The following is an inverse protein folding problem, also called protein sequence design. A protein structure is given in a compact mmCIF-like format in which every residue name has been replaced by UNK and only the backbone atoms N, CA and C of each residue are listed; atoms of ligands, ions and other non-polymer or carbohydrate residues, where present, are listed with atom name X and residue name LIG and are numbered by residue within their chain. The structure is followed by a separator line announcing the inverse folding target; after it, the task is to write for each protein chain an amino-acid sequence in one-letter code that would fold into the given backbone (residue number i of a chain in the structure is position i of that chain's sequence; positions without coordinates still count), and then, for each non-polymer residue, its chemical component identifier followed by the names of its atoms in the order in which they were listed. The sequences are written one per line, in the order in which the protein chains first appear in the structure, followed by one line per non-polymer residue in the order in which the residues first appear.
data_IF_597603527287
#
_entry.id   IF_597603527287
#
_cell.length_a   1.000
_cell.length_b   1.000
_cell.length_c   1.000
_cell.angle_alpha   90.00
_cell.angle_beta   90.00
_cell.angle_gamma   90.00
#
_symmetry.space_group_name_H-M   'P 1'
#
loop_
_entity.id
_entity.type
_entity.pdbx_description
1 polymer ?
#
# COMPACT_ATOMS: atom_id res chain seq x y z
N UNK A 1 3.04 -21.09 5.14
CA UNK A 1 2.86 -19.97 5.09
C UNK A 1 4.39 -19.46 4.94
N UNK A 2 5.17 -19.99 3.65
CA UNK A 2 6.47 -19.79 3.58
C UNK A 2 6.16 -18.57 1.79
N UNK A 3 5.49 -18.77 1.26
CA UNK A 3 5.14 -18.11 0.00
C UNK A 3 5.33 -16.75 0.16
N UNK A 4 5.23 -15.83 1.03
CA UNK A 4 5.09 -14.47 1.14
C UNK A 4 7.09 -14.10 1.22
N UNK A 5 7.65 -15.23 1.89
CA UNK A 5 8.89 -14.59 1.89
C UNK A 5 9.65 -15.18 0.74
N UNK A 6 9.13 -15.75 -0.43
CA UNK A 6 9.61 -15.79 -1.71
C UNK A 6 10.06 -14.48 -2.23
N UNK A 7 9.04 -13.09 -2.16
CA UNK A 7 8.93 -12.04 -3.25
C UNK A 7 10.22 -11.19 -2.95
N UNK A 8 10.44 -11.24 -1.44
CA UNK A 8 11.33 -10.33 -0.79
C UNK A 8 12.35 -10.85 -0.46
N UNK A 9 12.71 -12.07 -0.95
CA UNK A 9 14.34 -12.95 -0.74
C UNK A 9 14.95 -12.48 -1.39
N UNK A 10 16.32 -12.16 -0.56
CA UNK A 10 17.59 -12.19 -1.68
C UNK A 10 17.85 -10.21 -1.73
N UNK A 11 16.53 -9.68 -1.39
CA UNK A 11 16.65 -7.62 -1.12
C UNK A 11 17.02 -7.55 0.27
N UNK A 12 17.51 -8.22 1.18
CA UNK A 12 17.85 -7.54 2.32
C UNK A 12 17.11 -6.75 3.12
N UNK A 13 15.60 -6.45 3.05
CA UNK A 13 14.76 -6.16 3.60
C UNK A 13 14.51 -6.33 5.28
N UNK A 14 14.40 -7.82 5.35
CA UNK A 14 13.95 -7.94 6.92
C UNK A 14 14.84 -8.10 7.65
N UNK A 15 16.62 -8.31 6.92
CA UNK A 15 17.55 -8.35 7.66
C UNK A 15 18.44 -6.76 8.18
N UNK A 16 17.58 -5.75 7.44
CA UNK A 16 17.76 -4.63 7.26
C UNK A 16 16.94 -4.09 8.48
N UNK A 17 15.65 -4.42 8.54
CA UNK A 17 14.80 -3.89 9.49
C UNK A 17 15.04 -4.48 10.90
N UNK A 18 15.48 -6.14 10.93
CA UNK A 18 16.02 -6.21 11.88
C UNK A 18 17.48 -5.26 12.87
N UNK A 19 18.03 -4.87 12.11
CA UNK A 19 19.58 -4.09 12.40
C UNK A 19 18.53 -2.67 12.08
N UNK A 20 18.02 -2.29 12.12
CA UNK A 20 17.65 -0.77 12.72
C UNK A 20 16.58 -1.07 14.16
N UNK A 21 15.91 -2.25 14.00
CA UNK A 21 15.08 -1.92 15.85
C UNK A 21 16.35 -2.91 16.70
N UNK A 22 17.41 -3.74 16.73
CA UNK A 22 18.72 -4.09 17.20
C UNK A 22 19.72 -2.51 17.41
N UNK A 23 19.04 -1.77 16.79
CA UNK A 23 20.09 -0.52 16.76
C UNK A 23 21.69 -0.52 16.38
N UNK A 24 21.78 -1.25 15.42
CA UNK A 24 23.20 -1.63 14.61
C UNK A 24 23.03 -1.26 13.26
N UNK A 25 22.21 -1.37 12.45
CA UNK A 25 21.71 -0.55 11.14
C UNK A 25 22.69 0.70 10.70
N UNK A 26 22.93 0.75 9.64
CA UNK A 26 23.62 2.10 8.84
C UNK A 26 22.65 3.01 8.60
N UNK A 27 22.95 3.82 9.07
CA UNK A 27 21.94 5.09 8.62
C UNK A 27 22.98 5.88 7.54
N UNK A 28 21.88 6.67 6.75
CA UNK A 28 21.96 8.37 5.61
C UNK A 28 23.43 8.88 6.51
N UNK A 29 23.12 9.25 7.38
CA UNK A 29 24.08 10.18 8.14
C UNK A 29 25.40 9.59 8.23
N UNK A 30 25.51 8.29 8.48
CA UNK A 30 27.02 7.73 8.75
C UNK A 30 28.01 7.89 7.48
N UNK A 31 27.38 7.68 6.35
CA UNK A 31 27.78 8.60 5.12
C UNK A 31 29.04 9.43 5.35
N UNK A 32 28.93 10.21 6.30
CA UNK A 32 29.20 11.71 6.36
C UNK A 32 30.27 11.29 7.89
N UNK A 33 29.93 10.46 7.85
CA UNK A 33 30.85 9.97 9.85
C UNK A 33 30.79 8.38 9.94
N UNK A 34 31.66 8.38 10.42
CA UNK A 34 32.76 7.09 10.75
C UNK A 34 32.00 5.79 10.14
N UNK A 35 31.69 6.15 8.23
CA UNK A 35 31.26 5.38 7.50
C UNK A 35 32.04 3.31 7.66
N UNK A 36 33.19 3.87 7.53
CA UNK A 36 34.02 2.60 7.34
C UNK A 36 34.07 1.80 8.80
N UNK A 37 34.17 2.53 9.96
CA UNK A 37 34.23 1.46 10.77
C UNK A 37 32.54 1.14 10.98
N UNK A 38 31.81 1.72 10.70
CA UNK A 38 30.44 1.06 10.98
C UNK A 38 29.82 -0.01 10.20
N UNK A 39 30.11 0.10 8.59
CA UNK A 39 30.16 -0.83 8.03
C UNK A 39 31.02 -1.87 8.47
N UNK A 40 32.40 -1.88 8.67
CA UNK A 40 32.99 -3.12 9.14
C UNK A 40 32.44 -3.95 10.11
N UNK A 41 31.50 -3.42 11.25
CA UNK A 41 31.04 -3.68 12.35
C UNK A 41 29.93 -4.65 11.85
N UNK A 42 29.19 -3.71 10.96
CA UNK A 42 28.02 -4.45 10.83
C UNK A 42 28.11 -5.71 9.96
N UNK A 43 29.10 -5.74 8.66
CA UNK A 43 29.37 -6.58 8.06
C UNK A 43 30.16 -7.87 8.58
N UNK A 44 30.72 -7.62 9.77
CA UNK A 44 31.71 -8.30 10.82
C UNK A 44 30.60 -9.62 11.67
N UNK A 45 29.42 -8.82 11.94
CA UNK A 45 27.82 -9.65 12.41
C UNK A 45 27.19 -9.73 11.55
N UNK A 46 27.25 -9.90 10.15
CA UNK A 46 26.11 -10.54 9.28
C UNK A 46 27.11 -11.71 9.10
N UNK A 47 28.51 -11.78 8.47
CA UNK A 47 29.57 -12.79 8.42
C UNK A 47 29.44 -14.04 9.80
N UNK A 48 29.61 -13.80 11.06
CA UNK A 48 29.23 -14.35 12.17
C UNK A 48 27.85 -15.21 11.67
N UNK A 49 26.91 -14.84 11.40
CA UNK A 49 25.52 -15.40 11.01
C UNK A 49 25.72 -16.72 10.10
N UNK A 50 26.28 -16.13 9.17
CA UNK A 50 25.99 -16.81 7.98
C UNK A 50 26.88 -17.52 7.80
N UNK A 51 28.20 -17.61 9.07
CA UNK A 51 29.21 -18.91 9.14
C UNK A 51 28.75 -19.60 10.19
N UNK A 52 27.67 -19.23 10.97
CA UNK A 52 27.19 -19.81 12.06
C UNK A 52 25.70 -20.82 11.39
N UNK A 53 25.34 -21.04 10.30
CA UNK A 53 24.55 -21.52 9.00
C UNK A 53 25.45 -22.16 7.97
N UNK A 54 26.69 -22.33 8.37
CA UNK A 54 27.49 -22.70 7.22
C UNK A 54 27.15 -22.36 5.67
N UNK A 55 27.08 -21.26 5.64
CA UNK A 55 26.62 -20.56 4.57
C UNK A 55 27.80 -19.89 3.82
N UNK A 56 28.37 -20.07 2.48
CA UNK A 56 29.16 -19.71 1.76
C UNK A 56 28.86 -18.83 1.00
N UNK A 57 29.49 -17.47 0.60
CA UNK A 57 29.31 -16.48 -0.31
C UNK A 57 30.80 -15.44 -0.89
N UNK A 58 30.32 -15.29 -1.98
CA UNK A 58 31.23 -14.20 -1.90
C UNK A 58 30.21 -13.12 -2.87
N UNK A 59 30.70 -11.97 -1.98
CA UNK A 59 30.28 -10.08 -2.64
C UNK A 59 30.93 -9.21 -3.07
N UNK A 60 31.91 -10.10 -3.15
CA UNK A 60 33.40 -9.22 -3.79
C UNK A 60 33.26 -7.81 -4.96
N UNK A 61 32.15 -8.46 -6.13
CA UNK A 61 31.76 -7.95 -6.68
C UNK A 61 30.59 -6.65 -6.67
N UNK A 62 29.47 -7.18 -5.91
CA UNK A 62 28.20 -6.40 -5.47
C UNK A 62 28.38 -5.61 -4.22
N UNK A 63 29.73 -5.58 -3.23
CA UNK A 63 29.87 -4.77 -2.33
C UNK A 63 30.93 -3.80 -3.12
N UNK A 64 31.50 -3.24 -3.96
CA UNK A 64 32.00 -2.93 -4.83
C UNK A 64 31.19 -1.86 -5.39
N UNK A 65 30.53 -2.29 -5.88
CA UNK A 65 29.28 -1.75 -6.69
C UNK A 65 28.36 -1.48 -5.57
N UNK A 66 27.98 -1.61 -5.11
CA UNK A 66 27.03 -1.30 -3.26
C UNK A 66 28.40 0.22 -2.86
N UNK A 67 29.72 0.16 -2.63
CA UNK A 67 30.68 1.54 -2.21
C UNK A 67 30.39 2.41 -3.62
N UNK A 68 30.72 2.20 -4.29
CA UNK A 68 30.36 2.91 -5.86
C UNK A 68 29.01 3.87 -5.51
N UNK A 69 28.06 3.39 -5.04
CA UNK A 69 26.57 4.10 -5.02
C UNK A 69 27.07 4.93 -3.37
N UNK A 70 27.60 4.12 -2.54
CA UNK A 70 27.72 5.47 -1.42
C UNK A 70 28.59 6.52 -1.86
N UNK A 71 29.54 6.52 -2.17
CA UNK A 71 30.06 7.77 -2.71
C UNK A 71 29.06 8.45 -3.91
N UNK A 72 28.42 8.10 -4.64
CA UNK A 72 27.37 8.50 -5.53
C UNK A 72 26.85 9.60 -4.58
N UNK A 73 26.07 8.71 -3.24
CA UNK A 73 25.40 9.69 -2.50
C UNK A 73 26.14 10.91 -1.45
N UNK A 74 27.02 10.73 -1.92
CA UNK A 74 28.26 12.10 -1.31
C UNK A 74 27.82 13.17 -2.23
N UNK A 75 27.66 13.05 -3.31
CA UNK A 75 27.68 14.17 -3.98
C UNK A 75 25.75 14.85 -3.57
N UNK A 76 24.90 14.34 -2.96
CA UNK A 76 23.52 15.15 -2.49
C UNK A 76 23.65 15.33 -1.43
N UNK A 77 22.99 16.44 -1.45
CA UNK A 77 22.05 17.45 -0.09
C UNK A 77 21.60 16.74 1.02
N UNK A 78 22.50 16.04 1.54
CA UNK A 78 22.19 15.08 2.67
C UNK A 78 21.83 15.86 4.06
N UNK A 79 20.35 15.65 4.65
CA UNK A 79 19.49 16.33 5.66
C UNK A 79 18.95 16.10 6.95
N UNK A 80 18.76 16.57 8.07
CA UNK A 80 18.36 16.15 8.84
C UNK A 80 16.63 16.19 8.54
N UNK A 81 16.16 15.35 8.07
CA UNK A 81 14.71 15.23 7.53
C UNK A 81 13.47 16.52 8.46
N UNK A 82 13.68 15.64 10.11
CA UNK A 82 13.00 16.22 10.82
C UNK A 82 13.16 18.04 11.16
N UNK A 83 14.47 18.66 10.85
CA UNK A 83 14.75 19.89 10.57
C UNK A 83 14.02 20.64 9.49
N UNK A 84 14.49 20.11 8.20
CA UNK A 84 14.41 20.77 7.01
C UNK A 84 12.86 20.35 6.70
N UNK A 85 12.01 19.43 7.00
CA UNK A 85 10.77 19.63 6.61
C UNK A 85 9.52 20.75 7.74
N UNK A 86 10.43 20.39 9.03
CA UNK A 86 9.43 21.73 10.30
C UNK A 86 9.82 22.77 9.72
N UNK A 87 11.00 23.33 9.02
CA UNK A 87 11.40 24.56 8.40
C UNK A 87 10.42 24.92 7.22
N UNK A 88 10.47 24.24 6.35
CA UNK A 88 9.23 24.06 5.18
C UNK A 88 7.78 24.71 5.57
N UNK A 89 7.60 23.81 6.07
CA UNK A 89 6.16 23.80 7.06
C UNK A 89 6.14 25.68 7.85
N UNK A 90 7.11 25.67 8.62
CA UNK A 90 7.38 27.29 8.84
C UNK A 90 7.08 28.40 7.80
N UNK A 91 7.64 28.15 6.75
CA UNK A 91 7.81 29.30 5.30
C UNK A 91 6.32 29.00 5.29
N UNK A 92 5.29 28.14 5.31
CA UNK A 92 4.14 28.10 4.76
C UNK A 92 4.12 27.50 3.43
N UNK A 93 5.08 26.25 3.73
CA UNK A 93 5.05 25.35 2.18
C UNK A 93 4.22 24.07 2.41
N UNK A 94 3.64 23.63 1.45
CA UNK A 94 3.06 22.49 1.25
C UNK A 94 4.10 21.79 1.36
N UNK A 95 4.15 19.82 2.23
CA UNK A 95 4.42 18.88 1.64
C UNK A 95 3.02 17.39 1.11
N UNK A 96 3.70 17.04 0.45
CA UNK A 96 3.05 16.24 0.10
C UNK A 96 3.97 14.68 0.46
N UNK A 97 3.56 13.41 0.69
CA UNK A 97 4.02 12.46 1.70
C UNK A 97 3.36 11.78 1.08
N UNK A 98 3.89 10.70 0.08
CA UNK A 98 3.68 9.56 -0.31
C UNK A 98 3.88 7.91 0.27
N UNK A 99 2.90 7.38 0.50
CA UNK A 99 3.43 6.26 1.13
C UNK A 99 3.61 4.91 0.42
N UNK A 100 4.21 4.09 0.63
CA UNK A 100 4.23 3.08 -0.03
C UNK A 100 3.34 1.38 0.68
N UNK A 101 3.05 0.74 0.00
CA UNK A 101 2.71 -0.62 -0.47
C UNK A 101 1.06 -0.56 0.22
N UNK A 102 0.11 -0.07 1.48
CA UNK A 102 -0.91 0.01 1.82
C UNK A 102 -1.21 -0.78 3.16
N UNK A 103 -2.61 -0.45 3.87
CA UNK A 103 -2.55 -0.53 5.15
C UNK A 103 -2.51 -1.87 5.75
N UNK A 104 -3.24 -2.67 4.70
CA UNK A 104 -3.22 -4.38 5.37
C UNK A 104 -1.97 -5.18 5.49
N UNK A 105 -1.14 -4.62 4.93
CA UNK A 105 0.85 -4.64 4.91
C UNK A 105 1.70 -3.63 6.02
N UNK A 106 0.72 -3.09 6.88
CA UNK A 106 1.43 -2.41 7.66
C UNK A 106 2.06 -3.68 8.89
N UNK A 107 3.36 -3.07 9.61
CA UNK A 107 3.62 -4.00 10.07
C UNK A 107 3.16 -4.16 11.33
N UNK A 108 2.21 -3.21 12.57
CA UNK A 108 1.56 -3.42 13.79
C UNK A 108 0.11 -3.83 13.26
N UNK A 109 -0.55 -2.82 12.56
CA UNK A 109 -1.76 -2.49 11.95
C UNK A 109 -2.60 -3.29 10.97
N UNK A 110 -1.43 -4.41 10.37
CA UNK A 110 -1.90 -5.12 9.33
C UNK A 110 -2.58 -6.70 9.33
N UNK A 111 -2.82 -7.14 8.28
CA UNK A 111 -2.73 -8.92 8.17
C UNK A 111 -1.81 -9.79 9.12
N UNK A 112 -1.11 -9.53 9.95
CA UNK A 112 0.00 -9.95 10.56
C UNK A 112 -0.29 -11.46 10.04
N UNK A 113 1.12 -12.69 10.54
CA UNK A 113 2.00 -12.49 9.80
C UNK A 113 2.81 -11.53 8.20
N UNK A 114 1.28 -11.63 7.80
CA UNK A 114 1.63 -11.63 6.45
C UNK A 114 1.83 -9.81 5.78
N UNK A 115 2.63 -9.28 6.60
CA UNK A 115 2.81 -7.96 6.86
C UNK A 115 3.98 -7.31 6.03
N UNK A 116 4.54 -5.96 5.53
CA UNK A 116 5.60 -6.15 5.72
C UNK A 116 6.59 -5.52 7.18
N UNK A 117 7.71 -5.22 6.68
CA UNK A 117 8.67 -4.79 8.02
C UNK A 117 8.64 -3.31 8.24
N UNK A 118 8.18 -2.79 7.52
CA UNK A 118 7.51 -1.29 7.71
C UNK A 118 6.04 -0.42 8.37
N UNK A 119 6.02 0.48 8.81
CA UNK A 119 4.84 1.25 9.30
C UNK A 119 4.69 2.05 7.65
N UNK A 120 3.36 1.15 7.06
CA UNK A 120 2.49 2.15 6.06
C UNK A 120 1.70 2.73 5.98
N UNK A 121 1.16 2.71 6.96
CA UNK A 121 -0.19 3.66 7.51
C UNK A 121 0.37 4.81 7.91
N UNK A 122 -0.87 6.41 7.65
CA UNK A 122 -0.28 7.67 7.84
C UNK A 122 0.34 8.27 9.02
N UNK A 123 0.39 7.53 9.71
CA UNK A 123 1.28 7.49 10.86
C UNK A 123 2.93 7.64 10.76
N UNK A 124 3.19 6.72 9.46
CA UNK A 124 4.40 6.33 9.08
C UNK A 124 5.31 7.62 8.13
N UNK A 125 4.38 8.78 8.35
CA UNK A 125 4.84 9.77 7.65
C UNK A 125 5.49 10.51 8.83
N UNK A 126 4.80 10.39 9.98
CA UNK A 126 5.23 11.17 11.45
C UNK A 126 6.73 10.57 11.74
N UNK A 127 6.75 9.25 11.90
CA UNK A 127 7.87 8.98 12.45
C UNK A 127 9.19 8.67 11.27
N UNK A 128 8.70 8.41 10.08
CA UNK A 128 9.51 8.48 8.80
C UNK A 128 10.34 10.19 8.61
N UNK A 129 9.32 11.63 8.94
CA UNK A 129 10.10 12.30 8.05
C UNK A 129 10.49 12.81 9.64
N UNK A 130 10.08 13.02 10.90
CA UNK A 130 9.87 13.45 11.90
C UNK A 130 8.78 14.64 12.21
N UNK A 131 8.00 14.25 11.96
CA UNK A 131 6.68 15.65 11.88
C UNK A 131 6.10 15.29 13.19
N UNK A 132 5.26 15.79 13.52
CA UNK A 132 4.61 15.73 14.56
C UNK A 132 3.34 15.71 14.34
N UNK A 133 2.02 14.93 14.86
CA UNK A 133 0.76 14.09 14.41
C UNK A 133 0.13 15.74 13.69
N UNK A 134 0.16 16.57 14.32
CA UNK A 134 -0.79 17.97 14.44
C UNK A 134 -0.52 18.40 12.92
N UNK A 135 0.48 18.26 12.25
CA UNK A 135 0.88 18.51 10.82
C UNK A 135 0.55 17.95 10.09
N UNK A 136 0.23 16.91 10.54
CA UNK A 136 -1.18 16.00 9.04
C UNK A 136 -1.79 16.85 8.80
N UNK A 137 -2.43 17.21 7.62
CA UNK A 137 -3.81 17.92 6.84
C UNK A 137 -4.36 16.87 6.56
N UNK A 138 -4.80 16.93 5.30
CA UNK A 138 -5.39 16.30 4.61
C UNK A 138 -4.66 14.68 4.42
N UNK A 139 -5.41 13.75 4.69
CA UNK A 139 -5.14 12.50 4.13
C UNK A 139 -5.82 11.71 3.17
N UNK A 140 -5.35 11.57 1.77
CA UNK A 140 -5.98 10.93 0.69
C UNK A 140 -6.06 9.22 0.90
N UNK A 141 -7.15 8.83 1.13
CA UNK A 141 -6.96 7.15 0.84
C UNK A 141 -7.00 6.81 -0.58
N UNK A 142 -6.36 5.70 -1.36
CA UNK A 142 -6.52 5.07 -2.65
C UNK A 142 -6.99 3.70 -2.58
N UNK A 143 -7.90 3.71 -3.23
CA UNK A 143 -8.52 2.49 -3.32
C UNK A 143 -8.98 2.16 -4.69
N UNK A 144 -8.77 1.01 -5.25
CA UNK A 144 -9.27 0.58 -6.20
C UNK A 144 -10.94 -0.08 -6.12
N UNK A 145 -12.04 0.06 -7.43
CA UNK A 145 -13.38 -0.39 -7.64
C UNK A 145 -13.07 -1.66 -7.31
N UNK A 146 -12.31 -2.33 -7.28
CA UNK A 146 -11.81 -4.15 -6.61
C UNK A 146 -10.64 -4.09 -6.20
N UNK A 147 -10.69 -5.26 -4.93
CA UNK A 147 -9.29 -5.37 -4.59
C UNK A 147 -8.20 -6.33 -4.66
N UNK A 148 -7.31 -6.32 -4.56
CA UNK A 148 -5.80 -7.00 -5.15
C UNK A 148 -5.39 -7.61 -3.90
N UNK A 149 -4.37 -8.66 -4.00
CA UNK A 149 -3.71 -9.07 -3.23
C UNK A 149 -2.38 -9.75 -4.04
N UNK A 150 -1.14 -9.62 -3.29
CA UNK A 150 -0.21 -10.22 -3.52
C UNK A 150 0.49 -10.71 -2.44
N UNK A 151 0.95 -12.54 -2.87
CA UNK A 151 1.31 -13.22 -2.01
C UNK A 151 0.35 -13.69 -0.72
N UNK A 152 0.91 -14.54 0.07
CA UNK A 152 -0.29 -15.09 0.94
C UNK A 152 -0.65 -14.63 2.17
N UNK A 153 -1.52 -14.88 2.69
CA UNK A 153 -2.24 -13.94 3.76
C UNK A 153 -4.05 -14.44 3.41
N UNK A 154 -4.68 -13.30 4.26
CA UNK A 154 -6.20 -13.49 3.89
C UNK A 154 -6.57 -12.31 2.71
N UNK A 155 -7.96 -12.95 2.37
CA UNK A 155 -8.42 -12.39 1.33
C UNK A 155 -9.93 -12.36 1.01
N UNK A 156 -10.81 -12.05 2.01
CA UNK A 156 -11.90 -12.64 2.47
C UNK A 156 -12.81 -12.80 1.07
N UNK A 157 -12.62 -11.67 0.37
CA UNK A 157 -13.53 -11.98 -1.09
C UNK A 157 -12.59 -11.94 -2.23
N UNK A 158 -11.13 -12.35 -2.04
CA UNK A 158 -11.14 -13.49 -3.05
C UNK A 158 -11.95 -14.17 -4.20
N UNK A 159 -11.96 -13.83 -5.61
CA UNK A 159 -12.70 -14.58 -6.56
C UNK A 159 -11.87 -15.93 -7.28
N UNK A 160 -12.02 -17.05 -7.29
CA UNK A 160 -11.49 -17.95 -8.02
C UNK A 160 -12.08 -18.41 -9.44
N UNK A 161 -13.03 -17.59 -9.52
CA UNK A 161 -13.42 -17.77 -10.79
C UNK A 161 -13.37 -17.48 -12.11
N UNK A 162 -14.19 -17.16 -13.24
CA UNK A 162 -14.25 -16.23 -14.52
C UNK A 162 -14.05 -14.71 -14.09
N UNK A 163 -14.95 -14.32 -13.14
CA UNK A 163 -15.24 -13.41 -12.59
C UNK A 163 -13.69 -12.53 -12.28
N UNK A 164 -12.93 -13.15 -11.25
CA UNK A 164 -11.75 -12.84 -10.61
C UNK A 164 -10.34 -12.79 -11.81
N UNK A 165 -10.78 -13.84 -12.41
CA UNK A 165 -9.85 -13.76 -13.75
C UNK A 165 -10.05 -12.88 -14.97
N UNK A 166 -11.20 -12.35 -15.68
CA UNK A 166 -11.83 -11.09 -15.82
C UNK A 166 -11.05 -9.78 -15.17
N UNK A 167 -11.33 -9.14 -14.07
CA UNK A 167 -10.78 -8.45 -13.37
C UNK A 167 -9.16 -8.28 -13.31
N UNK A 168 -8.76 -9.31 -13.37
CA UNK A 168 -6.90 -9.89 -13.36
C UNK A 168 -6.85 -9.02 -14.84
N UNK A 169 -7.41 -9.63 -15.43
CA UNK A 169 -6.62 -9.42 -17.18
C UNK A 169 -7.43 -7.97 -17.57
N UNK A 170 -8.12 -7.53 -17.27
CA UNK A 170 -8.89 -5.90 -17.78
C UNK A 170 -8.00 -5.50 -16.70
N UNK A 171 -7.70 -5.47 -15.40
CA UNK A 171 -6.84 -4.66 -14.54
C UNK A 171 -5.63 -4.82 -14.76
N UNK A 172 -5.21 -5.60 -15.73
CA UNK A 172 -3.61 -5.79 -16.03
C UNK A 172 -2.89 -6.28 -14.34
N UNK A 173 -3.31 -6.88 -13.77
CA UNK A 173 -3.17 -7.46 -12.77
C UNK A 173 -1.79 -8.05 -12.36
N UNK A 174 -0.84 -7.62 -12.56
CA UNK A 174 0.88 -8.55 -13.02
C UNK A 174 1.49 -8.11 -11.99
N UNK A 175 2.52 -8.60 -11.56
CA UNK A 175 3.85 -8.00 -11.02
C UNK A 175 4.81 -7.33 -11.78
N UNK A 176 4.87 -6.39 -12.32
CA UNK A 176 5.74 -5.53 -12.60
C UNK A 176 7.31 -5.88 -13.72
N UNK A 177 7.71 -7.13 -12.58
CA UNK A 177 9.58 -7.26 -12.24
C UNK A 177 9.21 -8.84 -12.76
N UNK A 178 7.84 -9.08 -12.26
CA UNK A 178 7.83 -10.67 -12.22
C UNK A 178 7.23 -11.70 -13.12
N UNK A 179 6.17 -10.65 -13.74
CA UNK A 179 4.60 -11.08 -14.28
C UNK A 179 3.67 -12.11 -13.54
N UNK A 180 4.22 -11.99 -12.39
CA UNK A 180 2.96 -12.62 -11.82
C UNK A 180 1.69 -12.33 -11.07
N UNK A 181 0.68 -13.45 -11.36
CA UNK A 181 -0.26 -12.96 -10.93
C UNK A 181 -0.93 -12.45 -9.60
N UNK A 182 -1.71 -11.31 -9.86
CA UNK A 182 -2.20 -10.59 -8.50
C UNK A 182 -3.41 -11.39 -8.29
N UNK A 183 -3.63 -12.24 -7.08
CA UNK A 183 -5.54 -12.51 -6.77
C UNK A 183 -5.96 -11.14 -6.14
N UNK A 184 -7.55 -11.61 -6.93
CA UNK A 184 -8.36 -10.21 -7.45
C UNK A 184 -9.65 -10.62 -6.96
N UNK A 185 -10.34 -9.53 -6.01
CA UNK A 185 -11.36 -9.98 -5.50
C UNK A 185 -12.58 -9.07 -5.23
N UNK A 186 -13.50 -9.26 -5.21
CA UNK A 186 -14.93 -7.87 -5.29
C UNK A 186 -14.59 -6.57 -3.76
N UNK A 187 -14.62 -5.87 -3.98
CA UNK A 187 -14.03 -4.26 -2.78
C UNK A 187 -14.70 -4.47 -1.32
N UNK A 188 -13.80 -4.81 -0.78
CA UNK A 188 -14.21 -5.52 0.76
C UNK A 188 -14.36 -3.72 1.37
N UNK A 189 -15.39 -3.46 2.40
CA UNK A 189 -15.78 -2.51 2.87
C UNK A 189 -15.73 -2.29 3.90
N UNK A 190 -15.15 -3.85 4.61
CA UNK A 190 -15.20 -4.19 5.95
C UNK A 190 -13.23 -3.68 6.24
N UNK A 191 -12.76 -3.95 5.35
CA UNK A 191 -11.22 -3.52 5.41
C UNK A 191 -11.22 -2.01 5.27
N UNK A 192 -11.81 -1.41 4.25
CA UNK A 192 -11.74 0.09 3.72
C UNK A 192 -12.03 0.95 4.86
N UNK A 193 -12.92 0.20 5.79
CA UNK A 193 -13.45 1.53 6.96
C UNK A 193 -12.64 0.86 8.08
N UNK A 194 -11.68 0.15 8.47
CA UNK A 194 -10.45 -0.01 9.05
C UNK A 194 -9.44 0.81 8.51
N UNK A 195 -9.68 0.66 7.31
CA UNK A 195 -7.91 1.08 6.58
C UNK A 195 -8.25 2.86 6.71
N UNK A 196 -9.47 3.51 6.70
CA UNK A 196 -9.94 4.63 6.68
C UNK A 196 -9.70 5.42 8.18
N UNK A 197 -10.08 4.07 9.06
CA UNK A 197 -10.16 4.66 10.39
C UNK A 197 -8.47 4.72 11.35
N UNK A 198 -7.90 3.66 10.80
CA UNK A 198 -6.18 3.65 11.13
C UNK A 198 -5.37 4.88 10.93
N UNK A 199 -5.84 5.38 9.22
CA UNK A 199 -4.98 6.45 8.44
C UNK A 199 -5.58 7.58 9.21
N UNK A 200 -7.04 7.86 9.25
CA UNK A 200 -7.63 8.84 9.03
C UNK A 200 -7.68 9.74 8.62
N UNK A 201 -8.43 8.90 7.19
CA UNK A 201 -8.65 8.92 5.96
C UNK A 201 -9.59 10.24 5.90
N UNK A 202 -9.21 11.40 5.11
CA UNK A 202 -10.15 13.01 5.05
C UNK A 202 -11.14 12.17 3.65
N UNK A 203 -10.26 12.07 2.61
CA UNK A 203 -10.58 11.67 1.19
C UNK A 203 -10.27 10.73 0.87
N UNK A 204 -10.90 10.13 -0.55
CA UNK A 204 -10.66 8.71 -0.77
C UNK A 204 -10.13 9.74 -2.46
N UNK A 205 -9.63 8.85 -3.20
CA UNK A 205 -9.35 7.94 -4.33
C UNK A 205 -9.92 6.88 -5.06
N UNK A 206 -10.80 7.00 -6.00
CA UNK A 206 -11.17 5.49 -6.56
C UNK A 206 -10.66 5.26 -7.80
N UNK A 207 -9.71 5.19 -8.04
CA UNK A 207 -8.83 4.20 -9.05
C UNK A 207 -9.56 2.90 -9.82
N UNK A 208 -8.99 3.00 -10.73
CA UNK A 208 -9.45 1.57 -12.23
C UNK A 208 -11.29 1.46 -12.05
N UNK A 209 -11.84 2.18 -11.89
CA UNK A 209 -13.24 1.71 -11.77
C UNK A 209 -13.92 1.25 -13.69
N UNK A 210 -12.89 2.12 -14.59
CA UNK A 210 -12.60 1.72 -15.80
C UNK A 210 -12.99 0.09 -16.11
N UNK A 211 -12.00 -0.56 -15.23
CA UNK A 211 -11.72 -2.65 -15.23
C UNK A 211 -13.04 -3.00 -14.62
N UNK A 212 -14.20 -2.42 -14.59
CA UNK A 212 -15.59 -3.06 -13.93
C UNK A 212 -16.68 -3.01 -14.90
N UNK A 213 -16.55 -1.97 -15.83
CA UNK A 213 -17.33 -1.36 -17.09
C UNK A 213 -18.19 -2.45 -17.71
N UNK A 214 -17.43 -3.48 -18.14
CA UNK A 214 -18.10 -4.57 -18.50
C UNK A 214 -19.18 -5.31 -17.78
N UNK A 215 -19.50 -5.36 -16.53
CA UNK A 215 -20.12 -6.10 -15.51
C UNK A 215 -21.87 -6.23 -15.18
N UNK A 216 -22.47 -6.93 -15.19
CA UNK A 216 -23.99 -6.59 -15.29
C UNK A 216 -24.06 -6.53 -13.92
N UNK A 217 -23.20 -7.11 -13.25
CA UNK A 217 -23.17 -6.70 -11.63
C UNK A 217 -22.25 -6.92 -11.16
N UNK A 218 -22.07 -5.50 -9.99
CA UNK A 218 -21.10 -5.51 -8.86
C UNK A 218 -21.54 -5.90 -7.19
N UNK A 219 -20.64 -6.46 -6.69
CA UNK A 219 -20.84 -6.91 -5.05
C UNK A 219 -19.36 -6.10 -4.74
N UNK A 220 -20.26 -5.51 -3.48
CA UNK A 220 -19.77 -4.74 -2.32
C UNK A 220 -19.77 -5.49 -0.99
N UNK A 221 -18.32 -5.98 -0.26
CA UNK A 221 -18.12 -6.76 0.71
C UNK A 221 -18.84 -5.94 2.14
N UNK A 222 -19.67 -5.92 2.72
CA UNK A 222 -20.65 -4.69 3.82
C UNK A 222 -20.06 -5.63 5.17
N UNK A 223 -20.07 -6.98 5.12
CA UNK A 223 -19.54 -7.26 6.51
C UNK A 223 -18.95 -8.76 6.45
N UNK A 224 -18.83 -9.48 7.72
CA UNK A 224 -18.12 -10.87 7.41
C UNK A 224 -18.89 -11.78 8.17
N UNK A 225 -18.82 -13.14 8.00
CA UNK A 225 -19.37 -13.86 9.07
C UNK A 225 -18.07 -14.45 9.64
N UNK A 226 -18.07 -14.97 10.84
CA UNK A 226 -17.23 -15.80 11.22
C UNK A 226 -18.21 -16.67 12.29
N UNK A 227 -17.62 -17.57 12.16
CA UNK A 227 -18.24 -18.63 12.48
C UNK A 227 -19.58 -18.29 13.27
N UNK A 228 -20.19 -18.07 12.09
CA UNK A 228 -21.73 -17.89 11.89
C UNK A 228 -22.49 -16.83 12.42
N UNK A 229 -21.38 -16.32 13.20
CA UNK A 229 -21.81 -14.33 13.45
C UNK A 229 -21.30 -13.87 12.42
N UNK A 230 -22.29 -12.10 11.97
CA UNK A 230 -22.46 -11.44 11.07
C UNK A 230 -21.51 -10.04 11.93
N UNK A 231 -20.51 -10.02 11.96
CA UNK A 231 -19.28 -8.94 12.28
C UNK A 231 -19.37 -7.76 11.03
N UNK A 232 -18.93 -6.32 11.56
CA UNK A 232 -18.84 -5.32 10.57
C UNK A 232 -17.68 -4.22 11.00
N UNK A 233 -16.56 -5.34 11.91
CA UNK A 233 -15.61 -4.79 12.12
C UNK A 233 -13.90 -5.44 11.78
N UNK A 234 -13.20 -5.54 11.54
CA UNK A 234 -11.94 -6.56 10.72
C UNK A 234 -11.55 -6.77 12.19
N UNK A 235 -11.42 -8.18 12.02
CA UNK A 235 -10.90 -8.85 13.20
C UNK A 235 -9.88 -9.40 13.04
N UNK A 236 -9.07 -9.79 14.23
CA UNK A 236 -7.74 -9.78 14.45
C UNK A 236 -6.93 -10.83 13.92
N UNK A 237 -7.73 -12.28 14.25
CA UNK A 237 -7.80 -13.65 13.41
C UNK A 237 -8.84 -13.41 12.03
N UNK A 238 -8.15 -13.40 11.07
CA UNK A 238 -9.03 -13.07 9.96
C UNK A 238 -8.43 -14.35 8.95
N UNK A 239 -7.77 -15.09 9.06
CA UNK A 239 -6.72 -16.00 8.43
C UNK A 239 -8.24 -17.58 8.16
N UNK A 240 -8.80 -17.82 9.10
CA UNK A 240 -9.42 -18.98 8.73
C UNK A 240 -11.35 -18.67 9.23
N UNK A 241 -11.79 -19.44 8.00
CA UNK A 241 -13.83 -19.08 8.23
C UNK A 241 -14.45 -17.79 8.75
N UNK A 242 -13.51 -17.40 7.65
CA UNK A 242 -14.39 -15.82 7.07
C UNK A 242 -15.09 -15.43 6.02
N UNK A 243 -16.14 -15.67 6.01
CA UNK A 243 -17.07 -15.46 5.28
C UNK A 243 -17.49 -14.04 4.82
N UNK A 244 -17.37 -13.51 2.95
CA UNK A 244 -17.60 -12.04 3.02
C UNK A 244 -19.68 -11.96 3.07
N UNK A 245 -20.32 -10.93 3.30
CA UNK A 245 -21.59 -10.92 3.11
C UNK A 245 -21.61 -9.43 2.28
N UNK A 246 -22.16 -9.96 0.82
CA UNK A 246 -21.94 -8.83 -0.22
C UNK A 246 -23.79 -8.51 -0.09
N UNK A 247 -23.22 -7.02 -0.81
CA UNK A 247 -24.69 -6.24 -1.56
C UNK A 247 -24.36 -6.36 -3.11
N UNK A 248 -25.12 -6.26 -3.95
CA UNK A 248 -25.11 -6.19 -5.32
C UNK A 248 -25.54 -5.21 -5.81
N UNK A 249 -24.85 -4.38 -6.85
CA UNK A 249 -25.46 -3.60 -7.42
C UNK A 249 -25.01 -3.63 -8.87
N UNK A 250 -25.71 -2.64 -9.85
CA UNK A 250 -25.97 -2.68 -11.28
C UNK A 250 -24.73 -2.80 -11.53
N UNK A 251 -24.06 -3.07 -12.58
CA UNK A 251 -22.77 -2.62 -13.29
C UNK A 251 -23.39 -1.56 -14.36
N UNK A 252 -22.80 -0.26 -14.39
CA UNK A 252 -22.88 0.19 -15.42
C UNK A 252 -22.67 0.62 -16.94
N UNK A 253 -21.61 -0.63 -17.36
CA UNK A 253 -21.94 -0.98 -19.06
C UNK A 253 -21.87 0.02 -19.33
N UNK A 254 -20.88 0.93 -19.17
CA UNK A 254 -20.30 1.86 -20.11
C UNK A 254 -18.77 2.45 -19.87
N UNK A 255 -18.42 2.23 -21.21
CA UNK A 255 -16.82 2.87 -21.30
C UNK A 255 -16.43 4.21 -21.02
N UNK A 256 -15.78 4.17 -19.46
CA UNK A 256 -15.72 5.32 -19.23
C UNK A 256 -14.35 6.04 -19.31
N UNK A 257 -13.82 5.40 -20.19
CA UNK A 257 -12.46 5.99 -20.61
C UNK A 257 -11.94 7.46 -21.22
N UNK A 258 -12.84 8.07 -22.03
CA UNK A 258 -13.13 9.02 -22.36
C UNK A 258 -13.55 10.01 -21.83
N UNK A 259 -14.36 10.12 -20.50
CA UNK A 259 -15.50 11.39 -19.73
C UNK A 259 -14.30 12.07 -18.93
N UNK A 260 -14.64 13.23 -18.97
CA UNK A 260 -13.85 14.19 -18.41
C UNK A 260 -14.30 15.01 -17.65
N UNK A 261 -15.73 14.57 -17.10
CA UNK A 261 -16.51 15.54 -16.05
C UNK A 261 -17.42 14.10 -15.27
N UNK A 262 -17.60 14.36 -14.13
CA UNK A 262 -18.11 13.48 -13.37
C UNK A 262 -19.77 13.83 -13.50
N UNK A 263 -20.06 15.14 -14.39
CA UNK A 263 -21.34 15.25 -15.15
C UNK A 263 -21.76 13.83 -16.10
N UNK A 264 -20.99 13.18 -16.89
CA UNK A 264 -20.58 12.35 -17.62
C UNK A 264 -20.81 11.07 -17.34
N UNK A 265 -21.18 10.45 -15.92
CA UNK A 265 -20.73 9.33 -15.05
C UNK A 265 -22.58 8.78 -15.26
N UNK A 266 -22.33 7.79 -16.08
CA UNK A 266 -23.81 6.54 -15.74
C UNK A 266 -24.17 6.83 -14.61
N UNK A 267 -25.46 6.60 -14.39
CA UNK A 267 -26.14 6.67 -13.25
C UNK A 267 -26.20 5.33 -12.58
N UNK A 268 -25.71 4.63 -12.44
CA UNK A 268 -25.60 3.35 -12.12
C UNK A 268 -23.77 3.36 -10.91
N UNK A 269 -23.05 4.04 -12.19
CA UNK A 269 -21.69 4.85 -11.49
C UNK A 269 -21.91 5.40 -10.17
N UNK A 270 -22.99 6.75 -10.79
CA UNK A 270 -23.08 7.48 -9.78
C UNK A 270 -24.12 6.71 -8.47
N UNK A 271 -24.81 5.78 -8.51
CA UNK A 271 -24.91 5.26 -7.48
C UNK A 271 -24.25 4.80 -6.44
N UNK A 272 -23.01 3.80 -7.51
CA UNK A 272 -21.97 2.99 -7.16
C UNK A 272 -21.32 3.78 -5.85
N UNK A 273 -20.56 5.09 -6.72
CA UNK A 273 -20.02 6.06 -5.76
C UNK A 273 -20.61 6.26 -4.33
N UNK A 274 -21.70 6.70 -4.79
CA UNK A 274 -23.15 6.99 -3.38
C UNK A 274 -23.25 6.18 -2.19
N UNK A 275 -23.01 4.82 -3.26
CA UNK A 275 -23.27 3.91 -1.93
C UNK A 275 -21.72 3.66 -1.09
N UNK A 276 -20.31 3.79 -1.77
CA UNK A 276 -19.61 3.76 -1.48
C UNK A 276 -19.09 5.02 -0.29
N UNK A 277 -19.78 5.88 -0.61
CA UNK A 277 -19.53 7.09 0.74
C UNK A 277 -20.13 7.42 1.36
N UNK A 278 -21.46 6.60 1.35
CA UNK A 278 -22.60 6.13 2.70
C UNK A 278 -21.59 5.36 3.86
N UNK A 279 -21.26 3.98 2.54
CA UNK A 279 -20.65 2.81 3.54
C UNK A 279 -19.50 3.27 4.48
N UNK A 280 -19.05 4.05 3.96
CA UNK A 280 -17.75 4.67 4.03
C UNK A 280 -17.47 5.79 4.94
N UNK A 281 -18.50 6.37 5.11
CA UNK A 281 -18.49 7.57 6.15
C UNK A 281 -17.63 8.62 5.16
N UNK A 282 -17.00 8.66 4.14
CA UNK A 282 -15.65 9.32 3.85
C UNK A 282 -16.01 9.78 2.29
N UNK A 283 -15.77 10.79 1.47
CA UNK A 283 -15.92 11.63 0.36
C UNK A 283 -14.95 11.42 -0.62
N UNK A 284 -15.22 10.14 -1.66
CA UNK A 284 -14.38 10.14 -2.96
C UNK A 284 -14.58 11.70 -4.04
N UNK A 285 -13.23 12.21 -3.47
CA UNK A 285 -12.94 13.26 -4.39
C UNK A 285 -12.36 13.19 -6.13
N UNK A 286 -11.74 12.01 -5.45
CA UNK A 286 -10.81 11.67 -7.34
C UNK A 286 -11.27 10.75 -8.26
N UNK A 287 -11.65 10.88 -9.24
CA UNK A 287 -11.71 9.23 -9.40
C UNK A 287 -11.31 9.09 -11.13
N UNK A 288 -10.89 7.86 -11.09
CA UNK A 288 -9.50 7.26 -12.16
C UNK A 288 -10.73 6.32 -13.10
N UNK A 289 -10.86 7.25 -14.38
CA UNK A 289 -11.66 6.19 -15.63
C UNK A 289 -11.15 5.42 -16.71
N UNK A 290 -9.42 5.14 -16.45
CA UNK A 290 -8.56 4.93 -17.05
C UNK A 290 -7.11 4.87 -16.84
N UNK A 291 -6.48 4.01 -17.37
CA UNK A 291 -4.98 4.06 -16.99
C UNK A 291 -3.73 5.03 -17.18
N UNK A 292 -4.49 6.48 -17.72
CA UNK A 292 -3.80 7.78 -18.10
C UNK A 292 -3.85 9.04 -17.53
N UNK A 293 -2.99 9.32 -17.02
CA UNK A 293 -3.00 10.66 -15.91
C UNK A 293 -3.71 11.88 -16.32
N UNK A 294 -4.42 11.99 -17.71
CA UNK A 294 -5.36 12.67 -18.27
C UNK A 294 -7.15 12.06 -17.75
N UNK A 295 -6.93 10.92 -17.91
CA UNK A 295 -8.40 9.91 -17.01
C UNK A 295 -8.60 10.22 -15.59
N UNK A 296 -8.44 10.93 -15.10
CA UNK A 296 -8.59 11.47 -13.34
C UNK A 296 -9.40 12.70 -13.39
N UNK A 297 -10.65 12.55 -13.29
CA UNK A 297 -11.92 13.17 -12.76
C UNK A 297 -11.56 13.87 -11.10
N UNK A 298 -11.67 15.37 -11.31
CA UNK A 298 -11.82 15.63 -9.60
C UNK A 298 -13.29 15.59 -9.06
N UNK A 299 -14.02 15.11 -7.92
CA UNK A 299 -15.27 15.87 -8.26
C UNK A 299 -15.12 17.22 -6.64
N UNK A 300 -16.56 17.34 -6.86
CA UNK A 300 -16.87 18.83 -6.06
C UNK A 300 -15.69 19.70 -5.90
N UNK A 301 -15.13 20.18 -7.08
CA UNK A 301 -15.19 21.52 -7.38
C UNK A 301 -15.55 22.76 -6.44
N UNK A 302 -15.14 23.12 -5.27
CA UNK A 302 -15.95 24.11 -4.91
C UNK A 302 -15.53 25.47 -5.45
N UNK A 303 -16.71 25.58 -5.86
CA UNK A 303 -17.14 27.24 -6.75
C UNK A 303 -17.48 28.06 -6.13
#
# INVERSE_FOLDING_TARGET
GLGDVYKRQGKGICPTYTDKVSRNGLRVGDILHNFEEKYAAAKARHEQILKSLNYEYDITEIEKQWLEGIEYLREFNLVDSEHEINSLLKEGKSVLCEGAQGTMLDVDFGSYPFVTSSNTICAGACTGLGLGPNKIGEVYGIMKAYCTRVGAGPFPTELFDETGKTIRDLGHEYGAVTGRERRCGWVDLVALRYSIMVNGVTKLILMKSDVLDGFDTIKACVAYKVNGEEIDYFPYDITEGVEPVYVELPGWKTDMTKMTSEDEFPEEFNAYISFLEEQLETPIKIVSVGPDREQTIERYTEA
#
